data_IF_131733322518
#
_entry.id   IF_131733322518
#
_cell.length_a   1.000
_cell.length_b   1.000
_cell.length_c   1.000
_cell.angle_alpha   90.00
_cell.angle_beta   90.00
_cell.angle_gamma   90.00
#
_symmetry.space_group_name_H-M   'P 1'
#
loop_
_entity.id
_entity.type
_entity.pdbx_description
1 polymer ?
#
# COMPACT_ATOMS: atom_id res chain seq x y z
N UNK A 1 16.72 8.77 -4.08
CA UNK A 1 16.61 9.87 -3.93
C UNK A 1 14.92 10.17 -3.75
N UNK A 2 15.26 10.74 -5.15
CA UNK A 2 13.71 11.51 -5.58
C UNK A 2 12.29 11.30 -5.41
N UNK A 3 12.14 9.47 -5.10
CA UNK A 3 11.37 8.72 -4.81
C UNK A 3 11.03 9.06 -2.87
N UNK A 4 11.92 8.78 -2.59
CA UNK A 4 11.96 9.17 -0.73
C UNK A 4 11.26 10.41 -0.27
N UNK A 5 11.82 11.08 -1.36
CA UNK A 5 11.61 12.86 -0.92
C UNK A 5 10.11 12.95 -1.27
N UNK A 6 9.66 12.55 -2.14
CA UNK A 6 8.34 12.37 -3.03
C UNK A 6 7.34 11.89 -2.11
N UNK A 7 7.54 10.90 -1.24
CA UNK A 7 6.88 9.83 -0.55
C UNK A 7 6.90 10.79 0.86
N UNK A 8 7.78 11.20 1.38
CA UNK A 8 7.31 12.10 2.75
C UNK A 8 6.86 13.04 2.20
N UNK A 9 7.15 14.06 1.35
CA UNK A 9 6.39 15.70 1.10
C UNK A 9 5.11 14.89 1.16
N UNK A 10 5.05 13.86 0.00
CA UNK A 10 2.79 13.52 0.29
C UNK A 10 2.73 13.32 1.69
N UNK A 11 3.23 12.44 1.99
CA UNK A 11 2.72 12.02 3.74
C UNK A 11 3.01 13.56 4.41
N UNK A 12 3.50 14.36 4.54
CA UNK A 12 3.52 15.49 5.41
C UNK A 12 2.01 16.33 4.71
N UNK A 13 1.79 16.27 3.23
CA UNK A 13 0.80 16.67 2.77
C UNK A 13 -0.36 16.35 3.77
N UNK A 14 -0.40 15.05 3.73
CA UNK A 14 -2.03 14.16 4.19
C UNK A 14 -2.03 15.33 5.34
N UNK A 15 -0.93 14.94 6.70
CA UNK A 15 -1.00 15.31 7.36
C UNK A 15 -1.73 16.85 7.73
N UNK A 16 -0.77 17.31 6.72
CA UNK A 16 -1.15 19.10 6.96
C UNK A 16 -2.82 19.31 6.54
N UNK A 17 -3.53 18.53 5.50
CA UNK A 17 -5.25 18.64 5.22
C UNK A 17 -5.83 18.08 6.28
N UNK A 18 -5.19 16.71 6.91
CA UNK A 18 -6.03 15.99 8.15
C UNK A 18 -5.87 17.53 9.01
N UNK A 19 -4.80 18.22 9.35
CA UNK A 19 -5.11 19.51 10.67
C UNK A 19 -5.89 20.59 9.96
N UNK A 20 -6.11 20.83 8.77
CA UNK A 20 -7.20 21.88 8.76
C UNK A 20 -8.30 21.40 8.54
N UNK A 21 -8.50 20.13 8.30
CA UNK A 21 -9.91 19.48 7.76
C UNK A 21 -10.55 19.45 9.59
N UNK A 22 -9.84 18.97 10.53
CA UNK A 22 -9.92 18.50 11.84
C UNK A 22 -10.17 19.85 12.84
N UNK A 23 -9.69 21.26 12.75
CA UNK A 23 -9.77 22.32 12.63
C UNK A 23 -11.02 23.35 12.27
N UNK A 24 -11.52 22.63 11.11
CA UNK A 24 -12.92 23.21 10.62
C UNK A 24 -13.86 22.74 11.01
N UNK A 25 -13.55 21.04 11.42
CA UNK A 25 -15.03 20.50 12.09
C UNK A 25 -15.05 20.93 13.71
N UNK A 26 -14.06 21.89 14.23
CA UNK A 26 -13.81 22.71 15.29
C UNK A 26 -13.43 21.43 16.47
N UNK A 27 -12.51 20.08 15.96
CA UNK A 27 -12.00 19.07 16.96
C UNK A 27 -11.36 19.54 17.78
N UNK A 28 -10.61 20.68 17.78
CA UNK A 28 -9.62 21.04 18.49
C UNK A 28 -10.31 22.20 19.33
N UNK A 29 -11.54 22.42 19.70
CA UNK A 29 -11.96 22.74 20.32
C UNK A 29 -12.83 21.97 21.67
N UNK A 30 -13.82 21.00 21.05
CA UNK A 30 -13.89 19.44 21.96
C UNK A 30 -12.99 19.21 22.34
N UNK A 31 -11.85 18.96 22.33
CA UNK A 31 -10.53 18.30 22.31
C UNK A 31 -9.82 19.05 24.02
N UNK A 32 -9.88 20.61 23.89
CA UNK A 32 -9.93 21.42 24.53
C UNK A 32 -11.01 21.29 25.75
N UNK A 33 -12.19 21.27 25.62
CA UNK A 33 -13.32 20.94 26.37
C UNK A 33 -13.62 20.00 27.07
N UNK A 34 -13.25 18.77 26.59
CA UNK A 34 -13.53 17.41 27.01
C UNK A 34 -12.44 17.03 28.25
N UNK A 35 -11.76 17.96 28.90
CA UNK A 35 -10.81 17.80 29.81
C UNK A 35 -9.84 16.40 29.69
N UNK A 36 -9.67 16.06 28.61
CA UNK A 36 -9.04 14.72 27.64
C UNK A 36 -7.09 15.33 27.62
N UNK A 37 -6.32 14.74 28.32
CA UNK A 37 -4.96 15.30 27.97
C UNK A 37 -4.48 15.32 26.44
N UNK A 38 -5.61 14.74 25.68
CA UNK A 38 -4.92 14.62 24.16
C UNK A 38 -5.56 16.54 23.71
N UNK A 39 -4.64 16.60 23.28
CA UNK A 39 -4.64 17.81 21.85
C UNK A 39 -4.19 17.59 21.08
N UNK A 40 -4.47 18.54 19.63
CA UNK A 40 -4.47 18.70 18.49
C UNK A 40 -2.82 17.99 17.66
N UNK A 41 -1.77 18.35 18.79
CA UNK A 41 -0.58 17.69 18.50
C UNK A 41 -0.38 16.38 18.57
N UNK A 42 -0.97 15.49 19.82
CA UNK A 42 -0.62 13.95 20.06
C UNK A 42 -2.15 13.39 19.33
N UNK A 43 -2.93 14.12 18.67
CA UNK A 43 -3.81 13.31 17.85
C UNK A 43 -3.47 13.04 16.64
N UNK A 44 -2.63 14.26 16.11
CA UNK A 44 -1.55 14.07 14.97
C UNK A 44 -0.68 13.55 14.77
N UNK A 45 0.05 13.21 16.09
CA UNK A 45 0.84 12.02 16.39
C UNK A 45 0.55 10.80 15.94
N UNK A 46 -0.75 10.30 17.06
CA UNK A 46 -0.95 9.28 17.06
C UNK A 46 -1.76 9.15 15.45
N UNK A 47 -1.98 10.00 14.83
CA UNK A 47 -2.83 9.56 13.73
C UNK A 47 -1.49 8.93 12.55
N UNK A 48 -0.38 9.83 12.10
CA UNK A 48 0.93 9.63 11.54
C UNK A 48 1.34 8.03 11.80
N UNK A 49 1.54 7.88 13.53
CA UNK A 49 2.17 5.95 13.57
C UNK A 49 0.67 5.06 13.43
N UNK A 50 -0.38 5.04 13.28
CA UNK A 50 -1.35 4.30 13.09
C UNK A 50 -1.04 4.75 11.46
N UNK A 51 -1.59 5.32 10.85
CA UNK A 51 -1.75 5.24 9.42
C UNK A 51 -0.48 4.83 8.82
N UNK A 52 0.74 5.62 9.29
CA UNK A 52 2.29 4.85 8.89
C UNK A 52 2.01 3.59 8.90
N UNK A 53 2.29 2.99 10.03
CA UNK A 53 2.00 1.81 10.68
C UNK A 53 1.35 0.94 9.96
N UNK A 54 -0.33 1.16 9.95
CA UNK A 54 -1.08 0.67 9.29
C UNK A 54 -0.97 0.30 7.57
N UNK A 55 -0.22 1.34 7.06
CA UNK A 55 0.07 0.99 5.53
C UNK A 55 1.42 -0.14 5.51
N UNK A 56 2.17 -0.19 5.95
CA UNK A 56 3.38 -1.16 6.21
C UNK A 56 2.91 -2.56 6.53
N UNK A 57 2.04 -2.22 7.77
CA UNK A 57 1.03 -3.79 8.02
C UNK A 57 0.22 -4.19 7.02
N UNK A 58 -0.68 -3.59 5.77
CA UNK A 58 -1.24 -3.69 5.02
C UNK A 58 -0.65 -3.97 3.72
N UNK A 59 0.83 -3.42 3.59
CA UNK A 59 1.84 -3.90 2.44
C UNK A 59 2.09 -5.26 2.52
N UNK A 60 2.63 -5.81 3.95
CA UNK A 60 3.17 -6.66 4.32
C UNK A 60 1.83 -8.35 3.96
N UNK A 61 0.89 -7.31 4.29
CA UNK A 61 -0.69 -8.34 4.23
C UNK A 61 -0.86 -8.57 2.75
N UNK A 62 -0.47 -7.81 1.77
CA UNK A 62 -1.30 -7.20 0.59
C UNK A 62 -0.74 -8.84 -0.53
N UNK A 63 0.47 -9.16 -0.43
CA UNK A 63 0.73 -10.40 -1.11
C UNK A 63 -0.24 -11.78 -0.24
N UNK A 64 -0.36 -11.82 0.67
CA UNK A 64 -1.51 -12.84 0.93
C UNK A 64 -3.33 -12.84 0.92
N UNK A 65 -3.05 -11.89 1.15
CA UNK A 65 -4.55 -11.06 0.66
C UNK A 65 -4.89 -11.29 -0.68
N UNK A 66 -4.39 -10.78 -1.68
CA UNK A 66 -4.27 -11.03 -3.05
C UNK A 66 -4.83 -12.23 -3.63
N UNK A 67 -3.68 -13.35 -2.95
CA UNK A 67 -3.93 -14.44 -3.57
C UNK A 67 -5.10 -15.30 -2.83
N UNK A 68 -5.48 -15.27 -1.78
CA UNK A 68 -6.44 -15.87 -0.73
C UNK A 68 -7.91 -15.39 -1.33
N UNK A 69 -8.10 -13.71 -1.75
CA UNK A 69 -9.56 -13.01 -1.67
C UNK A 69 -9.73 -13.53 -3.44
N UNK A 70 -8.80 -13.48 -4.54
CA UNK A 70 -8.65 -13.82 -5.80
C UNK A 70 -8.71 -15.18 -6.24
N UNK A 71 -8.57 -16.37 -5.01
CA UNK A 71 -7.94 -17.45 -5.53
C UNK A 71 -6.66 -17.80 -7.02
N UNK A 72 -5.58 -16.81 -6.52
CA UNK A 72 -5.08 -16.87 -7.56
C UNK A 72 -4.09 -18.55 -7.13
N UNK A 73 -3.98 -19.05 -8.54
CA UNK A 73 -3.21 -19.81 -8.82
C UNK A 73 -1.42 -19.66 -9.00
N UNK A 74 -0.47 -19.46 -8.13
CA UNK A 74 0.69 -19.73 -8.36
C UNK A 74 1.39 -20.41 -9.45
N UNK A 75 2.16 -19.71 -10.46
CA UNK A 75 2.71 -20.71 -11.48
C UNK A 75 4.18 -21.07 -10.97
N UNK A 76 4.17 -22.38 -10.23
CA UNK A 76 5.39 -22.47 -9.92
C UNK A 76 6.35 -23.39 -11.30
N UNK A 77 5.80 -23.94 -12.25
CA UNK A 77 6.13 -24.57 -13.54
C UNK A 77 5.29 -24.44 -14.73
N UNK A 78 5.46 -23.39 -16.16
CA UNK A 78 5.00 -23.02 -16.70
C UNK A 78 4.16 -24.61 -17.60
N UNK A 79 2.89 -24.54 -17.83
CA UNK A 79 2.55 -25.62 -18.32
C UNK A 79 1.95 -25.89 -19.92
N UNK A 80 1.98 -24.24 -20.11
CA UNK A 80 1.10 -24.34 -21.67
C UNK A 80 1.92 -22.51 -22.00
N UNK A 81 1.88 -22.23 -23.81
CA UNK A 81 2.42 -21.20 -24.23
C UNK A 81 2.52 -19.85 -23.62
N UNK A 82 1.19 -19.83 -22.82
CA UNK A 82 0.95 -18.46 -22.70
C UNK A 82 1.24 -17.92 -21.31
N UNK A 83 1.49 -19.54 -20.17
CA UNK A 83 2.11 -19.35 -19.09
C UNK A 83 3.62 -19.15 -18.94
N UNK A 84 4.30 -19.42 -19.87
CA UNK A 84 5.61 -19.87 -20.56
C UNK A 84 6.04 -18.11 -20.52
N UNK A 85 5.22 -17.33 -21.98
CA UNK A 85 5.64 -16.42 -22.58
C UNK A 85 4.87 -15.15 -20.57
N UNK A 86 3.79 -15.12 -20.13
CA UNK A 86 4.03 -14.51 -19.10
C UNK A 86 5.14 -14.45 -18.24
N UNK A 87 5.58 -15.47 -17.66
CA UNK A 87 6.56 -15.49 -16.73
C UNK A 87 7.88 -15.41 -17.24
N UNK A 88 8.28 -15.36 -18.79
CA UNK A 88 9.20 -14.50 -19.23
C UNK A 88 9.03 -13.44 -19.61
N UNK A 89 8.18 -12.80 -20.20
CA UNK A 89 7.78 -11.31 -20.12
C UNK A 89 7.90 -10.47 -18.75
N UNK A 90 7.57 -11.07 -17.14
CA UNK A 90 7.39 -10.38 -16.36
C UNK A 90 9.11 -10.57 -15.68
N UNK A 91 9.99 -11.49 -15.95
CA UNK A 91 11.13 -11.76 -15.93
C UNK A 91 11.78 -10.96 -16.38
N UNK A 92 11.61 -10.54 -17.52
CA UNK A 92 12.53 -9.32 -18.28
C UNK A 92 12.04 -7.93 -18.01
N UNK A 93 11.01 -8.33 -17.45
CA UNK A 93 10.40 -6.56 -16.79
C UNK A 93 11.57 -6.58 -15.37
N UNK A 94 11.22 -7.18 -14.85
CA UNK A 94 11.56 -7.56 -13.55
C UNK A 94 13.44 -6.81 -13.02
N UNK A 95 14.11 -7.69 -14.53
CA UNK A 95 15.63 -7.80 -14.96
C UNK A 95 15.72 -5.97 -15.27
N UNK A 96 15.11 -5.18 -15.80
CA UNK A 96 15.31 -4.10 -16.69
C UNK A 96 14.62 -3.51 -15.03
N UNK A 97 14.10 -3.77 -14.67
CA UNK A 97 14.18 -2.80 -13.08
C UNK A 97 14.93 -3.03 -12.03
N UNK A 98 15.42 -3.97 -12.18
CA UNK A 98 16.67 -4.07 -11.46
C UNK A 98 15.95 -4.58 -9.90
N UNK A 99 14.67 -5.26 -9.95
CA UNK A 99 14.16 -5.82 -8.84
C UNK A 99 14.11 -7.65 -9.01
N UNK A 100 14.27 -8.09 -7.83
CA UNK A 100 14.37 -9.64 -8.01
C UNK A 100 12.61 -10.14 -8.61
N UNK A 101 12.99 -11.65 -9.14
CA UNK A 101 11.78 -12.51 -9.72
C UNK A 101 10.75 -12.10 -9.10
N UNK A 102 9.16 -11.53 -9.48
CA UNK A 102 8.45 -11.84 -8.35
C UNK A 102 7.57 -12.83 -8.50
N UNK A 103 6.85 -13.50 -7.93
CA UNK A 103 5.76 -14.41 -8.09
C UNK A 103 4.81 -14.06 -8.71
N UNK A 104 4.68 -15.07 -9.90
CA UNK A 104 3.55 -14.90 -10.94
C UNK A 104 2.34 -15.97 -11.11
N UNK A 105 1.14 -15.32 -10.58
CA UNK A 105 -0.06 -16.18 -10.97
C UNK A 105 -1.31 -15.62 -11.47
N UNK A 106 -2.26 -16.46 -11.40
CA UNK A 106 -3.18 -16.73 -12.71
C UNK A 106 -4.15 -16.68 -11.95
N UNK A 107 -5.51 -15.97 -11.96
CA UNK A 107 -6.78 -15.51 -11.42
C UNK A 107 -7.54 -15.58 -12.57
N UNK A 108 -9.04 -16.47 -12.03
CA UNK A 108 -9.88 -15.92 -13.02
C UNK A 108 -10.97 -14.91 -12.86
N UNK A 109 -11.33 -14.46 -13.79
CA UNK A 109 -11.95 -13.22 -13.62
C UNK A 109 -12.45 -12.63 -14.92
N UNK A 110 -14.21 -12.69 -14.92
CA UNK A 110 -14.74 -11.76 -16.50
C UNK A 110 -14.30 -10.85 -16.59
N UNK A 111 -13.59 -9.84 -16.33
CA UNK A 111 -13.01 -8.77 -16.65
C UNK A 111 -11.67 -8.77 -16.88
N UNK A 112 -11.06 -8.10 -17.78
CA UNK A 112 -9.54 -8.17 -17.69
C UNK A 112 -8.79 -7.22 -16.68
N UNK A 113 -7.90 -7.52 -15.76
CA UNK A 113 -7.51 -7.68 -14.66
C UNK A 113 -6.28 -7.93 -14.45
N UNK A 114 -4.93 -7.09 -13.49
CA UNK A 114 -4.09 -7.49 -13.48
C UNK A 114 -3.56 -6.78 -12.46
N UNK A 115 -3.35 -7.04 -11.02
CA UNK A 115 -2.34 -6.57 -10.04
C UNK A 115 -1.16 -6.74 -9.32
N UNK A 116 -0.55 -6.18 -8.82
CA UNK A 116 1.38 -6.30 -8.16
C UNK A 116 0.99 -5.31 -7.33
N UNK A 117 1.92 -6.57 -6.13
CA UNK A 117 2.36 -5.83 -5.05
C UNK A 117 4.28 -5.76 -4.94
N UNK A 118 4.47 -5.01 -4.02
CA UNK A 118 6.06 -4.56 -3.96
C UNK A 118 6.41 -5.18 -2.31
N UNK A 119 5.30 -6.10 -1.83
CA UNK A 119 5.96 -6.98 -0.93
C UNK A 119 6.68 -8.04 -1.12
N UNK A 120 7.85 -8.46 -0.95
CA UNK A 120 9.30 -9.20 -1.06
C UNK A 120 8.62 -10.38 -0.20
#
# INVERSE_FOLDING_TARGET
MKRILLFLLTNIAVLVVLSIVLRLLGVDRILDESGTNLNMYNLLIFAAVFGFGGSLISLAMSKWMAKRLTGAQVIASPRNTAEIWLVETVKKQATMAGIGMPEVAIFDSAAPNAFATGMN
#
